data_IF_496040980768
#
_entry.id   IF_496040980768
#
_cell.length_a   1.000
_cell.length_b   1.000
_cell.length_c   1.000
_cell.angle_alpha   90.00
_cell.angle_beta   90.00
_cell.angle_gamma   90.00
#
_symmetry.space_group_name_H-M   'P 1'
#
loop_
_entity.id
_entity.type
_entity.pdbx_description
1 polymer ?
#
# COMPACT_ATOMS: atom_id res chain seq x y z
N UNK A 1 57.47 21.24 0.60
CA UNK A 1 57.74 22.82 0.50
C UNK A 1 57.16 23.16 -0.47
N UNK A 2 57.60 22.43 -1.97
CA UNK A 2 57.51 22.32 -3.05
C UNK A 2 55.99 23.11 -3.94
N UNK A 3 55.13 22.15 -3.12
CA UNK A 3 53.97 22.25 -3.85
C UNK A 3 52.97 23.21 -3.25
N UNK A 4 52.86 23.67 -1.89
CA UNK A 4 51.85 24.81 -1.45
C UNK A 4 53.06 26.39 -2.13
N UNK A 5 54.32 26.28 -2.72
CA UNK A 5 55.13 27.41 -3.55
C UNK A 5 53.98 27.15 -4.99
N UNK A 6 54.34 25.79 -5.73
CA UNK A 6 53.37 25.67 -6.95
C UNK A 6 52.22 25.96 -6.87
N UNK A 7 51.37 25.80 -5.94
CA UNK A 7 49.80 26.32 -5.88
C UNK A 7 49.32 27.75 -5.60
N UNK A 8 49.81 28.21 -4.50
CA UNK A 8 50.02 29.93 -4.74
C UNK A 8 50.79 30.64 -6.09
N UNK A 9 51.21 30.35 -6.60
CA UNK A 9 51.48 30.92 -8.21
C UNK A 9 50.41 30.40 -9.21
N UNK A 10 50.09 29.40 -9.32
CA UNK A 10 48.75 29.23 -9.95
C UNK A 10 47.62 30.15 -9.61
N UNK A 11 47.38 30.09 -8.31
CA UNK A 11 46.27 30.73 -7.92
C UNK A 11 46.60 32.35 -8.22
N UNK A 12 47.87 32.68 -7.92
CA UNK A 12 48.00 34.27 -8.74
C UNK A 12 47.54 34.74 -9.69
N UNK A 13 48.34 33.52 -10.86
CA UNK A 13 48.03 33.80 -11.98
C UNK A 13 46.80 33.64 -12.40
N UNK A 14 45.75 32.57 -12.07
CA UNK A 14 44.76 32.81 -11.92
C UNK A 14 43.74 33.95 -12.09
N UNK A 15 44.14 34.60 -10.86
CA UNK A 15 43.27 35.87 -10.09
C UNK A 15 44.02 36.77 -11.35
N UNK A 16 45.72 36.88 -11.60
CA UNK A 16 45.26 37.69 -12.89
C UNK A 16 44.89 37.91 -13.53
N UNK A 17 45.00 36.59 -14.41
CA UNK A 17 44.62 36.42 -16.02
C UNK A 17 42.94 36.89 -15.50
N UNK A 18 42.22 36.58 -14.34
CA UNK A 18 40.63 37.11 -14.36
C UNK A 18 40.34 38.66 -13.87
N UNK A 19 41.47 39.71 -12.97
CA UNK A 19 41.63 40.64 -13.22
C UNK A 19 42.15 41.40 -14.52
N UNK A 20 43.03 40.58 -15.59
CA UNK A 20 43.11 41.69 -16.79
C UNK A 20 42.18 41.70 -17.67
N UNK A 21 40.51 41.11 -17.60
CA UNK A 21 40.08 40.61 -18.62
C UNK A 21 38.32 41.00 -17.57
N UNK A 22 38.05 41.52 -16.41
CA UNK A 22 37.18 41.71 -15.88
C UNK A 22 35.41 41.13 -16.30
N UNK A 23 35.32 41.89 -17.58
CA UNK A 23 34.24 41.67 -18.58
C UNK A 23 34.18 40.28 -18.88
N UNK A 24 35.32 39.71 -19.43
CA UNK A 24 35.49 38.44 -20.07
C UNK A 24 35.19 37.69 -18.75
N UNK A 25 35.48 38.01 -17.64
CA UNK A 25 35.46 36.73 -16.70
C UNK A 25 34.06 36.88 -16.00
N UNK A 26 33.06 38.23 -16.23
CA UNK A 26 32.14 38.36 -16.11
C UNK A 26 31.06 37.47 -16.78
N UNK A 27 31.45 37.61 -18.21
CA UNK A 27 30.14 36.99 -19.20
C UNK A 27 30.80 34.79 -19.26
N UNK A 28 32.03 34.92 -18.90
CA UNK A 28 32.25 33.20 -18.88
C UNK A 28 31.54 32.94 -17.54
N UNK A 29 32.02 33.43 -16.26
CA UNK A 29 31.10 32.97 -15.46
C UNK A 29 29.24 33.06 -15.22
N UNK A 30 28.85 34.03 -16.30
CA UNK A 30 27.09 34.27 -16.09
C UNK A 30 27.09 32.72 -17.41
N UNK A 31 27.80 32.63 -18.46
CA UNK A 31 27.46 31.96 -19.14
C UNK A 31 27.34 30.28 -18.70
N UNK A 32 28.47 29.73 -17.75
CA UNK A 32 28.99 28.54 -16.97
C UNK A 32 27.56 28.98 -16.13
N UNK A 33 27.03 29.66 -15.08
CA UNK A 33 25.72 30.09 -14.38
C UNK A 33 24.58 29.63 -15.55
N UNK A 34 24.25 29.98 -16.55
CA UNK A 34 22.99 30.09 -17.34
C UNK A 34 23.17 28.71 -17.71
N UNK A 35 24.46 27.73 -18.46
CA UNK A 35 24.33 26.48 -18.47
C UNK A 35 24.19 24.83 -17.43
N UNK A 36 24.88 26.00 -16.04
CA UNK A 36 24.40 25.19 -15.04
C UNK A 36 23.04 25.13 -14.69
N UNK A 37 22.39 26.31 -14.69
CA UNK A 37 20.84 26.41 -14.89
C UNK A 37 20.14 25.63 -15.93
N UNK A 38 20.54 25.47 -17.34
CA UNK A 38 19.70 24.97 -17.80
C UNK A 38 19.66 23.14 -17.49
N UNK A 39 21.12 23.19 -17.23
CA UNK A 39 21.27 21.80 -16.82
C UNK A 39 20.54 21.08 -15.73
N UNK A 40 20.25 21.94 -14.78
CA UNK A 40 19.55 21.64 -13.49
C UNK A 40 18.01 21.58 -13.91
N UNK A 41 17.69 22.35 -14.65
CA UNK A 41 16.25 22.20 -14.99
C UNK A 41 15.87 21.24 -15.98
N UNK A 42 17.14 20.10 -16.34
CA UNK A 42 16.94 19.36 -17.71
C UNK A 42 16.97 17.85 -16.75
N UNK A 43 17.93 18.02 -15.59
CA UNK A 43 18.59 16.71 -15.45
C UNK A 43 18.11 16.74 -13.56
N UNK A 44 17.67 18.24 -13.52
CA UNK A 44 16.99 17.48 -11.80
C UNK A 44 16.05 16.86 -10.88
N UNK A 45 16.30 15.29 -11.14
CA UNK A 45 15.25 14.57 -10.73
C UNK A 45 14.97 14.36 -9.34
N UNK A 46 13.76 14.18 -9.28
CA UNK A 46 13.74 13.68 -7.06
C UNK A 46 14.24 12.57 -7.48
N UNK A 47 14.66 12.14 -6.49
CA UNK A 47 14.46 10.62 -5.95
C UNK A 47 13.39 10.74 -4.59
N UNK A 48 12.43 9.79 -5.22
CA UNK A 48 11.38 9.74 -4.08
C UNK A 48 11.45 8.14 -3.81
N UNK A 49 12.41 7.44 -4.23
CA UNK A 49 12.38 5.84 -3.67
C UNK A 49 13.35 6.05 -2.56
N UNK A 50 12.87 5.65 -1.24
CA UNK A 50 13.63 5.12 0.03
C UNK A 50 14.75 4.32 0.12
N UNK A 51 14.86 3.49 -1.38
CA UNK A 51 15.62 2.25 -1.64
C UNK A 51 16.83 2.31 -2.31
N UNK A 52 16.99 3.72 -2.84
CA UNK A 52 18.13 4.70 -3.35
C UNK A 52 19.18 5.56 -2.44
N UNK A 53 18.53 5.36 -1.33
CA UNK A 53 19.60 5.71 0.01
C UNK A 53 20.46 4.91 0.74
N UNK A 54 19.60 3.33 0.19
CA UNK A 54 20.40 2.43 0.93
C UNK A 54 21.93 2.17 0.21
N UNK A 55 22.82 1.84 0.86
CA UNK A 55 24.06 1.70 0.68
C UNK A 55 23.99 0.13 -0.56
N UNK A 56 25.18 0.59 -2.00
CA UNK A 56 24.78 -0.30 -2.71
C UNK A 56 25.74 -1.64 -2.52
N UNK A 57 24.72 -2.42 -2.55
CA UNK A 57 25.79 -4.01 -2.42
C UNK A 57 25.40 -4.79 -1.17
N UNK A 58 24.59 -4.17 -0.70
CA UNK A 58 24.36 -4.93 0.32
C UNK A 58 23.20 -6.02 0.28
N UNK A 59 23.31 -7.62 0.88
CA UNK A 59 23.00 -8.58 0.42
C UNK A 59 21.65 -8.75 0.48
N UNK A 60 20.95 -8.03 1.34
CA UNK A 60 19.30 -7.12 2.05
C UNK A 60 19.05 -6.97 0.80
N UNK A 61 19.52 -5.60 -0.48
CA UNK A 61 18.90 -5.03 -1.43
C UNK A 61 19.20 -5.99 -2.46
N UNK A 62 19.72 -7.20 -2.69
CA UNK A 62 20.01 -8.38 -3.21
C UNK A 62 19.23 -9.28 -3.78
N UNK A 63 18.69 -9.70 -2.49
CA UNK A 63 17.61 -10.34 -2.04
C UNK A 63 16.33 -9.83 -2.14
N UNK A 64 15.78 -8.62 -1.92
CA UNK A 64 14.89 -7.86 -2.25
C UNK A 64 14.64 -7.43 -3.80
N UNK A 65 15.67 -7.52 -3.87
CA UNK A 65 15.54 -7.45 -6.10
C UNK A 65 15.29 -8.65 -6.09
N UNK A 66 15.57 -9.67 -6.29
CA UNK A 66 14.86 -11.06 -6.54
C UNK A 66 13.59 -11.35 -6.16
N UNK A 67 12.91 -10.84 -4.95
CA UNK A 67 12.24 -11.57 -4.33
C UNK A 67 10.61 -10.26 -5.36
N UNK A 68 11.69 -9.00 -5.32
CA UNK A 68 10.49 -8.08 -6.19
C UNK A 68 10.31 -8.12 -7.80
N UNK A 69 11.41 -9.38 -8.34
CA UNK A 69 11.12 -9.70 -9.88
C UNK A 69 10.30 -11.22 -9.70
N UNK A 70 10.59 -12.09 -8.72
CA UNK A 70 9.68 -13.05 -8.67
C UNK A 70 8.38 -12.54 -8.70
N UNK A 71 7.97 -11.95 -7.47
CA UNK A 71 6.86 -11.84 -7.09
C UNK A 71 5.74 -10.60 -7.71
N UNK A 72 6.36 -9.92 -8.52
CA UNK A 72 6.71 -8.74 -8.74
C UNK A 72 5.22 -8.06 -7.77
N UNK A 73 6.05 -7.45 -6.94
CA UNK A 73 5.45 -6.39 -6.00
C UNK A 73 5.11 -5.21 -6.28
N UNK A 74 3.97 -5.00 -7.03
CA UNK A 74 3.66 -3.41 -7.13
C UNK A 74 3.53 -2.43 -6.63
N UNK A 75 4.09 -0.78 -6.39
CA UNK A 75 3.70 0.03 -5.72
C UNK A 75 2.55 -0.08 -4.67
N UNK A 76 2.16 -0.09 -4.09
CA UNK A 76 0.54 0.06 -3.32
C UNK A 76 0.35 0.69 -2.52
N UNK A 77 -1.10 1.51 -2.99
CA UNK A 77 -1.77 2.46 -2.24
C UNK A 77 -2.62 1.72 -1.73
N UNK A 78 -2.44 2.13 0.02
CA UNK A 78 -3.22 1.67 1.23
C UNK A 78 -4.16 2.89 1.22
N UNK A 79 -5.66 2.62 1.23
CA UNK A 79 -6.76 3.49 1.29
C UNK A 79 -7.39 3.48 2.62
N UNK A 80 -7.33 4.27 3.20
CA UNK A 80 -7.76 3.48 5.22
C UNK A 80 -9.15 4.68 4.88
N UNK A 81 -10.17 4.05 5.38
CA UNK A 81 -11.37 4.39 5.45
C UNK A 81 -11.78 4.54 6.84
N UNK A 82 -12.31 5.83 7.45
CA UNK A 82 -12.88 6.61 8.97
C UNK A 82 -13.90 6.37 8.62
N UNK A 83 -15.56 6.03 9.80
CA UNK A 83 -16.48 7.00 9.31
C UNK A 83 -17.13 6.56 10.81
N UNK A 84 -18.11 7.24 11.47
CA UNK A 84 -18.28 7.35 12.87
C UNK A 84 -18.90 5.86 13.14
N UNK A 85 -19.23 5.11 12.14
CA UNK A 85 -19.88 4.08 12.52
C UNK A 85 -19.35 2.81 11.19
N UNK A 86 -19.07 1.78 12.00
CA UNK A 86 -18.11 0.54 10.94
C UNK A 86 -18.85 0.15 9.93
N UNK A 87 -20.31 0.32 9.80
CA UNK A 87 -21.00 -0.23 8.50
C UNK A 87 -21.24 0.90 7.67
N UNK A 88 -20.74 2.19 7.58
CA UNK A 88 -20.60 3.14 7.05
C UNK A 88 -18.96 2.71 6.36
N UNK A 89 -18.28 2.89 7.02
CA UNK A 89 -16.64 2.95 6.58
C UNK A 89 -16.79 1.75 5.64
N UNK A 90 -17.19 0.22 5.72
CA UNK A 90 -17.55 -0.81 5.00
C UNK A 90 -18.67 -0.18 3.72
N UNK A 91 -19.31 0.32 3.94
CA UNK A 91 -20.10 0.54 2.28
C UNK A 91 -19.48 1.17 1.92
N UNK A 92 -18.69 2.34 1.91
CA UNK A 92 -17.71 3.65 1.30
C UNK A 92 -16.59 2.55 0.49
N UNK A 93 -16.18 2.19 1.81
CA UNK A 93 -14.93 1.01 0.90
C UNK A 93 -15.31 0.43 -0.23
N UNK A 94 -16.57 -0.34 -0.11
CA UNK A 94 -17.02 -1.11 -0.86
C UNK A 94 -16.78 -0.51 -2.52
N UNK A 95 -17.39 0.62 -2.04
CA UNK A 95 -17.96 1.51 -3.39
C UNK A 95 -16.56 1.55 -3.95
N UNK A 96 -16.23 2.73 -3.27
CA UNK A 96 -14.69 3.04 -3.68
C UNK A 96 -14.04 1.53 -4.62
N UNK A 97 -13.46 0.46 -3.81
CA UNK A 97 -13.44 -0.80 -4.53
C UNK A 97 -13.89 -0.78 -6.01
N UNK A 98 -15.25 -1.00 -5.90
CA UNK A 98 -16.38 -0.84 -7.29
C UNK A 98 -15.89 -0.38 -8.05
N UNK A 99 -15.78 1.48 -7.83
CA UNK A 99 -15.22 2.42 -8.58
C UNK A 99 -13.97 1.99 -9.31
N UNK A 100 -13.05 1.79 -8.66
CA UNK A 100 -11.47 1.59 -8.85
C UNK A 100 -11.24 0.32 -9.84
N UNK A 101 -12.01 -0.69 -9.97
CA UNK A 101 -12.20 -2.11 -11.06
C UNK A 101 -12.99 -1.73 -11.88
N UNK A 102 -13.13 -0.65 -12.23
CA UNK A 102 -13.93 -0.23 -13.50
C UNK A 102 -12.74 0.41 -14.74
N UNK A 103 -11.72 0.65 -13.91
CA UNK A 103 -10.10 0.96 -14.24
C UNK A 103 -9.48 0.51 -14.46
N UNK A 104 -9.45 -1.30 -15.32
CA UNK A 104 -8.43 -2.26 -15.21
C UNK A 104 -7.05 -1.84 -15.77
N UNK A 105 -7.14 -0.49 -17.03
CA UNK A 105 -5.51 0.09 -17.53
C UNK A 105 -4.96 0.65 -16.71
N UNK A 106 -5.81 1.26 -15.47
CA UNK A 106 -5.16 1.98 -14.46
C UNK A 106 -4.67 1.45 -13.22
N UNK A 107 -5.32 0.58 -12.80
CA UNK A 107 -5.04 0.08 -11.47
C UNK A 107 -5.33 -1.57 -11.90
N UNK A 108 -4.08 -2.52 -12.25
CA UNK A 108 -4.06 -3.66 -12.27
C UNK A 108 -4.63 -4.51 -11.12
N UNK A 109 -4.33 -4.65 -9.90
CA UNK A 109 -5.00 -5.13 -8.81
C UNK A 109 -5.70 -4.43 -7.89
N UNK A 110 -7.34 -4.68 -7.70
CA UNK A 110 -8.07 -4.10 -6.15
C UNK A 110 -8.22 -4.80 -5.36
N UNK A 111 -7.70 -4.86 -4.56
CA UNK A 111 -7.80 -5.89 -2.97
C UNK A 111 -8.39 -5.29 -2.21
N UNK A 112 -9.62 -5.56 -2.19
CA UNK A 112 -10.37 -4.83 -0.62
C UNK A 112 -11.57 -6.07 -0.29
N UNK A 113 -11.66 -6.75 0.97
CA UNK A 113 -12.08 -8.00 1.22
C UNK A 113 -11.81 -9.13 0.34
N UNK A 114 -11.21 -10.40 1.22
CA UNK A 114 -11.62 -11.95 0.16
C UNK A 114 -12.88 -12.21 -0.44
N UNK A 115 -12.91 -12.36 -1.10
CA UNK A 115 -14.40 -12.91 -1.86
C UNK A 115 -14.73 -14.00 -1.07
N UNK A 116 -15.71 -13.78 -0.35
CA UNK A 116 -16.15 -14.97 0.45
C UNK A 116 -16.43 -16.84 -0.50
N UNK A 117 -16.81 -15.95 -2.06
CA UNK A 117 -17.18 -16.70 -3.10
C UNK A 117 -16.19 -17.68 -3.15
N UNK A 118 -14.49 -17.09 -3.32
CA UNK A 118 -13.20 -18.27 -3.60
C UNK A 118 -12.89 -19.24 -2.23
N UNK A 119 -13.52 -19.17 -1.39
CA UNK A 119 -14.08 -20.40 -0.16
C UNK A 119 -15.25 -20.75 -0.07
N UNK A 120 -16.37 -20.53 -0.55
CA UNK A 120 -17.44 -21.55 -0.74
C UNK A 120 -17.14 -22.83 -0.87
N UNK A 121 -17.83 -23.72 -0.24
CA UNK A 121 -17.99 -25.10 -0.11
C UNK A 121 -16.82 -25.62 0.79
N UNK A 122 -15.59 -24.96 1.14
CA UNK A 122 -14.15 -24.82 1.38
C UNK A 122 -13.54 -24.13 2.89
N UNK A 123 -14.45 -23.32 3.27
CA UNK A 123 -14.60 -22.13 4.22
C UNK A 123 -14.04 -23.31 5.85
N UNK A 124 -15.28 -23.85 6.00
CA UNK A 124 -14.97 -24.67 7.51
C UNK A 124 -13.28 -25.41 6.98
N UNK A 125 -13.08 -25.59 6.26
CA UNK A 125 -11.26 -25.94 6.47
C UNK A 125 -9.93 -25.34 6.94
N UNK A 126 -10.63 -23.39 6.52
CA UNK A 126 -9.92 -22.91 7.48
C UNK A 126 -9.87 -22.20 8.86
N UNK A 127 -11.41 -23.42 9.32
CA UNK A 127 -11.12 -23.30 10.65
C UNK A 127 -11.02 -23.66 11.97
N UNK A 128 -10.50 -24.05 12.96
CA UNK A 128 -9.92 -24.86 13.98
C UNK A 128 -10.54 -25.82 14.38
N UNK A 129 -10.00 -26.84 14.32
CA UNK A 129 -10.82 -28.32 14.77
C UNK A 129 -11.71 -27.86 16.41
N UNK A 130 -11.40 -26.69 17.50
CA UNK A 130 -12.32 -26.72 18.53
C UNK A 130 -13.67 -25.71 17.87
N UNK A 131 -13.15 -25.08 16.86
CA UNK A 131 -14.11 -24.02 16.36
C UNK A 131 -15.56 -24.64 15.35
N UNK A 132 -14.84 -25.61 14.55
CA UNK A 132 -15.54 -26.74 13.96
C UNK A 132 -16.30 -27.69 15.02
N UNK A 133 -15.76 -27.87 16.30
CA UNK A 133 -16.92 -28.39 17.52
C UNK A 133 -18.16 -28.04 17.64
N UNK A 134 -17.49 -26.78 17.81
CA UNK A 134 -18.23 -25.34 18.16
C UNK A 134 -19.64 -25.05 17.22
N UNK A 135 -19.65 -24.92 16.29
CA UNK A 135 -20.28 -24.76 15.51
C UNK A 135 -20.96 -25.97 14.66
N UNK A 136 -20.64 -27.64 14.72
CA UNK A 136 -21.56 -28.55 14.66
C UNK A 136 -22.02 -28.60 15.93
N UNK A 137 -21.73 -28.16 17.21
CA UNK A 137 -22.79 -28.28 18.87
C UNK A 137 -23.70 -27.22 18.98
N UNK A 138 -23.68 -26.34 18.03
CA UNK A 138 -24.45 -24.95 17.96
C UNK A 138 -25.59 -25.59 16.80
N UNK A 139 -25.16 -26.09 15.77
CA UNK A 139 -26.22 -26.41 15.03
C UNK A 139 -26.65 -27.69 15.30
N UNK A 140 -26.12 -28.59 15.97
CA UNK A 140 -27.20 -29.76 16.94
C UNK A 140 -28.39 -29.50 17.53
N UNK A 141 -27.73 -28.41 18.40
CA UNK A 141 -28.60 -27.97 19.28
C UNK A 141 -29.90 -27.26 18.80
N UNK A 142 -29.89 -26.09 17.68
CA UNK A 142 -30.82 -25.81 17.62
C UNK A 142 -31.09 -26.24 16.23
N UNK A 143 -31.22 -27.50 15.80
CA UNK A 143 -31.72 -28.48 14.81
C UNK A 143 -33.23 -28.05 14.68
N UNK A 144 -34.42 -27.89 15.26
CA UNK A 144 -35.29 -27.73 14.91
C UNK A 144 -35.50 -26.69 14.69
N UNK A 145 -34.80 -25.73 14.82
CA UNK A 145 -34.97 -24.43 14.32
C UNK A 145 -34.25 -23.68 13.06
N UNK A 146 -33.12 -24.84 12.89
CA UNK A 146 -32.43 -25.05 11.64
C UNK A 146 -33.67 -25.35 10.87
N UNK A 147 -34.11 -26.37 11.19
CA UNK A 147 -35.40 -27.63 10.03
C UNK A 147 -36.56 -26.41 9.70
N UNK A 148 -37.03 -25.86 10.92
CA UNK A 148 -37.98 -25.01 10.70
C UNK A 148 -37.86 -23.82 9.69
N UNK A 149 -36.76 -23.36 10.06
CA UNK A 149 -35.88 -21.67 8.95
C UNK A 149 -35.87 -22.56 7.52
N UNK A 150 -35.47 -23.73 7.36
CA UNK A 150 -35.20 -23.82 6.13
C UNK A 150 -36.48 -24.29 5.53
N UNK A 151 -37.44 -24.89 6.06
CA UNK A 151 -38.77 -25.07 5.20
C UNK A 151 -39.30 -24.35 4.88
N UNK A 152 -39.29 -22.80 5.55
CA UNK A 152 -39.46 -21.19 5.32
C UNK A 152 -38.78 -20.58 5.65
N UNK A 153 -38.19 -19.92 5.08
CA UNK A 153 -37.03 -18.78 5.14
C UNK A 153 -37.83 -17.91 5.01
N UNK A 154 -38.36 -17.49 6.13
CA UNK A 154 -39.31 -16.11 5.98
C UNK A 154 -39.21 -15.37 7.24
N UNK A 155 -39.20 -13.86 7.34
CA UNK A 155 -39.11 -13.05 8.20
C UNK A 155 -39.75 -13.23 9.78
N UNK A 156 -40.94 -13.55 9.51
CA UNK A 156 -42.29 -13.94 10.60
C UNK A 156 -41.91 -15.15 11.19
N UNK A 157 -41.52 -16.18 10.43
CA UNK A 157 -41.11 -17.49 10.81
C UNK A 157 -39.83 -17.30 12.00
N UNK A 158 -38.57 -16.50 11.53
CA UNK A 158 -37.07 -16.24 12.05
C UNK A 158 -37.60 -15.42 13.54
N UNK A 159 -38.78 -14.27 13.43
CA UNK A 159 -38.80 -13.63 14.84
C UNK A 159 -39.94 -14.68 15.53
N UNK A 160 -40.74 -15.54 14.88
CA UNK A 160 -41.43 -16.57 16.16
C UNK A 160 -41.22 -17.83 16.62
N UNK A 161 -39.42 -17.87 16.14
CA UNK A 161 -38.94 -18.85 16.52
C UNK A 161 -38.18 -18.36 17.72
N UNK A 162 -37.40 -16.99 17.17
CA UNK A 162 -36.44 -16.56 18.96
C UNK A 162 -37.29 -16.48 19.85
N UNK A 163 -38.76 -15.82 19.67
CA UNK A 163 -39.54 -15.76 20.53
C UNK A 163 -39.52 -16.83 21.62
N UNK A 164 -39.77 -17.86 20.54
CA UNK A 164 -40.23 -19.30 21.56
C UNK A 164 -39.04 -19.90 22.11
N UNK A 165 -37.31 -19.30 21.71
CA UNK A 165 -36.71 -20.11 22.15
C UNK A 165 -35.90 -18.90 23.64
N UNK A 166 -36.33 -17.91 23.04
CA UNK A 166 -36.23 -17.04 24.68
C UNK A 166 -37.35 -17.21 25.87
N UNK A 167 -39.02 -17.61 25.05
CA UNK A 167 -39.18 -17.80 26.14
C UNK A 167 -39.06 -19.36 26.91
N UNK A 168 -38.34 -20.12 26.17
CA UNK A 168 -38.13 -21.38 26.60
C UNK A 168 -36.82 -21.66 27.92
N UNK A 169 -35.73 -20.77 27.53
CA UNK A 169 -34.81 -19.45 28.14
C UNK A 169 -34.99 -19.20 30.03
N UNK A 170 -35.97 -18.62 30.11
CA UNK A 170 -36.62 -17.80 30.76
C UNK A 170 -37.41 -18.52 31.87
N UNK A 171 -37.79 -20.18 31.23
CA UNK A 171 -39.28 -20.83 32.19
C UNK A 171 -38.47 -21.82 32.79
N UNK A 172 -36.84 -22.10 32.40
CA UNK A 172 -36.09 -22.71 33.38
C UNK A 172 -34.66 -22.33 34.20
#
# INVERSE_FOLDING_TARGET
MSVVLRTGRALRRLVQVATARPALTVVVSLLLAAAGVVYSLRELTFITSGKDLLPRGGAYLQRYAEDSREFADPDQIVVAVQAPRLALAKAYASQVAHELRKYPDRFERVAYRTDPKQFEGRALLYASTAKLRDIRDKILEHQSFVESFAARPTLDQLVENISTQIGGAIVT
#
